data_IF_854355372040
#
_entry.id   IF_854355372040
#
_cell.length_a   1.000
_cell.length_b   1.000
_cell.length_c   1.000
_cell.angle_alpha   90.00
_cell.angle_beta   90.00
_cell.angle_gamma   90.00
#
_symmetry.space_group_name_H-M   'P 1'
#
loop_
_entity.id
_entity.type
_entity.pdbx_description
1 polymer ?
#
# COMPACT_ATOMS: atom_id res chain seq x y z
N UNK A 1 2.90 -20.02 -19.14
CA UNK A 1 2.01 -19.83 -17.99
C UNK A 1 2.10 -18.22 -17.40
N UNK A 2 0.79 -17.46 -16.62
CA UNK A 2 1.22 -16.34 -16.09
C UNK A 2 1.98 -16.16 -15.27
N UNK A 3 3.36 -14.95 -15.23
CA UNK A 3 3.37 -15.06 -13.91
C UNK A 3 2.73 -13.94 -12.80
N UNK A 4 3.23 -13.85 -11.87
CA UNK A 4 2.52 -13.10 -10.71
C UNK A 4 2.04 -11.54 -11.12
N UNK A 5 2.51 -11.31 -12.10
CA UNK A 5 2.46 -9.56 -12.39
C UNK A 5 1.40 -9.92 -13.28
N UNK A 6 1.14 -10.44 -14.28
CA UNK A 6 -0.03 -11.37 -15.28
C UNK A 6 -1.35 -11.21 -14.31
N UNK A 7 -1.24 -11.90 -13.73
CA UNK A 7 -2.30 -12.49 -12.37
C UNK A 7 -3.18 -11.58 -12.02
N UNK A 8 -2.09 -10.97 -11.21
CA UNK A 8 -2.18 -9.50 -10.36
C UNK A 8 -3.04 -8.38 -11.20
N UNK A 9 -2.61 -7.98 -12.65
CA UNK A 9 -3.01 -6.99 -13.76
C UNK A 9 -4.16 -7.77 -13.84
N UNK A 10 -4.55 -8.52 -14.33
CA UNK A 10 -5.90 -9.75 -14.56
C UNK A 10 -6.85 -9.34 -13.60
N UNK A 11 -6.14 -9.24 -12.02
CA UNK A 11 -7.15 -9.39 -11.22
C UNK A 11 -7.53 -7.58 -10.59
N UNK A 12 -6.68 -6.78 -11.11
CA UNK A 12 -7.06 -5.14 -10.83
C UNK A 12 -7.92 -4.56 -12.10
N UNK A 13 -7.67 -5.41 -13.25
CA UNK A 13 -8.13 -4.57 -14.69
C UNK A 13 -9.98 -5.73 -14.51
N UNK A 14 -9.81 -5.78 -13.55
CA UNK A 14 -11.11 -6.96 -13.97
C UNK A 14 -12.25 -6.31 -12.74
N UNK A 15 -11.54 -5.40 -11.97
CA UNK A 15 -12.21 -4.24 -10.96
C UNK A 15 -12.07 -2.99 -11.27
N UNK A 16 -10.95 -2.68 -11.63
CA UNK A 16 -10.97 -1.61 -12.52
C UNK A 16 -10.63 -1.65 -13.73
N UNK A 17 -10.83 -1.45 -14.92
CA UNK A 17 -11.02 -1.77 -16.53
C UNK A 17 -9.77 -0.38 -16.22
N UNK A 18 -10.17 0.82 -16.20
CA UNK A 18 -9.46 1.93 -16.42
C UNK A 18 -8.01 2.14 -15.80
N UNK A 19 -7.59 0.94 -15.19
CA UNK A 19 -5.90 1.09 -14.33
C UNK A 19 -4.92 1.55 -15.23
N UNK A 20 -4.18 2.15 -15.31
CA UNK A 20 -2.91 2.79 -15.75
C UNK A 20 -1.99 2.94 -15.02
N UNK A 21 -0.60 2.30 -15.22
CA UNK A 21 0.45 2.88 -15.06
C UNK A 21 1.54 3.66 -15.29
N UNK A 22 1.56 5.08 -14.18
CA UNK A 22 2.42 6.09 -15.18
C UNK A 22 3.57 6.26 -13.84
N UNK A 23 4.59 6.53 -14.65
CA UNK A 23 5.69 7.13 -13.76
C UNK A 23 5.34 8.33 -13.19
N UNK A 24 5.93 8.82 -11.97
CA UNK A 24 5.68 9.87 -11.61
C UNK A 24 6.33 11.22 -12.15
N UNK A 25 7.51 10.96 -12.83
CA UNK A 25 8.63 11.69 -13.50
C UNK A 25 7.56 12.77 -14.83
N UNK A 26 6.99 11.41 -15.47
CA UNK A 26 5.81 11.56 -16.48
C UNK A 26 4.51 12.76 -16.49
N UNK A 27 4.14 12.49 -14.89
CA UNK A 27 3.10 13.22 -14.99
C UNK A 27 3.06 15.02 -14.09
N UNK A 28 2.30 15.85 -15.00
CA UNK A 28 2.79 17.08 -14.46
C UNK A 28 2.50 17.13 -12.89
N UNK A 29 0.94 16.87 -12.90
CA UNK A 29 0.62 16.93 -11.56
C UNK A 29 1.62 16.21 -10.09
N UNK A 30 1.88 14.94 -10.65
CA UNK A 30 2.77 14.66 -9.56
C UNK A 30 4.34 15.08 -9.05
N UNK A 31 4.67 15.83 -10.27
CA UNK A 31 5.68 16.67 -10.47
C UNK A 31 5.71 17.92 -9.32
N UNK A 32 4.19 18.39 -9.53
CA UNK A 32 3.92 19.47 -8.42
C UNK A 32 3.50 19.26 -7.51
N UNK A 33 2.75 17.98 -7.36
CA UNK A 33 2.99 17.88 -5.76
C UNK A 33 4.03 17.59 -5.15
N UNK A 34 4.76 16.74 -5.93
CA UNK A 34 6.50 16.49 -5.02
C UNK A 34 7.12 17.84 -5.09
N UNK A 35 7.14 18.86 -5.53
CA UNK A 35 7.82 20.57 -5.44
C UNK A 35 6.81 20.91 -4.39
N UNK A 36 5.29 20.90 -3.88
CA UNK A 36 4.49 21.21 -3.04
C UNK A 36 4.85 20.30 -1.52
N UNK A 37 4.79 18.68 -2.04
CA UNK A 37 5.49 18.44 -0.59
C UNK A 37 6.97 18.28 -0.24
N UNK A 38 7.70 18.77 -1.00
CA UNK A 38 9.09 18.38 -0.67
C UNK A 38 9.97 18.83 0.75
N UNK A 39 9.30 20.09 1.30
CA UNK A 39 9.48 19.89 2.62
C UNK A 39 9.34 18.79 3.79
N UNK A 40 8.14 18.33 3.64
CA UNK A 40 7.88 17.34 4.19
C UNK A 40 7.51 16.47 3.77
N UNK A 41 8.30 15.49 2.43
CA UNK A 41 8.28 14.38 1.98
C UNK A 41 9.20 14.79 0.80
N UNK A 42 10.44 14.64 1.40
CA UNK A 42 11.77 14.88 0.18
C UNK A 42 11.77 13.82 -0.99
N UNK A 43 11.31 12.63 -0.99
CA UNK A 43 11.37 11.35 -1.25
C UNK A 43 10.33 10.96 -1.83
N UNK A 44 9.09 12.11 -2.10
CA UNK A 44 7.69 11.95 -2.82
C UNK A 44 8.14 10.87 -3.69
N UNK A 45 8.80 11.92 -4.63
CA UNK A 45 8.57 11.22 -6.30
C UNK A 45 9.53 10.38 -6.37
N UNK A 46 10.48 9.90 -5.71
CA UNK A 46 11.81 8.82 -6.08
C UNK A 46 11.34 7.66 -5.31
N UNK A 47 10.21 7.70 -4.12
CA UNK A 47 10.02 6.51 -3.03
C UNK A 47 9.05 5.98 -3.23
N UNK A 48 8.02 6.93 -2.72
CA UNK A 48 6.80 6.39 -2.72
C UNK A 48 6.01 6.17 -4.36
N UNK A 49 4.95 4.87 -4.26
CA UNK A 49 3.77 4.79 -5.05
C UNK A 49 2.66 6.04 -4.56
N UNK A 50 1.99 6.62 -5.45
CA UNK A 50 0.61 6.94 -5.45
C UNK A 50 -0.70 6.54 -6.08
N UNK A 51 -1.53 6.35 -5.59
CA UNK A 51 -2.61 5.84 -6.17
C UNK A 51 -3.94 7.12 -6.42
N UNK A 52 -4.45 7.33 -7.38
CA UNK A 52 -5.29 8.37 -7.70
C UNK A 52 -6.42 7.48 -8.69
N UNK A 53 -7.98 7.39 -7.90
CA UNK A 53 -8.81 6.71 -8.68
C UNK A 53 -7.89 5.24 -9.00
N UNK A 54 -7.88 5.25 -11.11
CA UNK A 54 -7.63 4.52 -11.91
C UNK A 54 -5.97 4.58 -11.78
N UNK A 55 -5.08 5.24 -11.67
CA UNK A 55 -4.14 6.00 -12.17
C UNK A 55 -2.94 5.33 -10.65
N UNK A 56 -1.93 4.28 -10.79
CA UNK A 56 -0.99 4.05 -9.94
C UNK A 56 0.38 5.11 -10.59
N UNK A 57 0.68 5.79 -9.49
CA UNK A 57 2.13 6.66 -10.56
C UNK A 57 3.46 5.93 -9.46
N UNK A 58 4.03 5.54 -10.06
CA UNK A 58 5.57 4.71 -9.67
C UNK A 58 6.56 5.53 -9.56
N UNK A 59 7.36 5.42 -8.95
CA UNK A 59 8.63 6.22 -9.00
C UNK A 59 9.33 6.08 -9.53
N UNK A 60 9.51 4.83 -10.70
CA UNK A 60 10.41 4.65 -11.44
C UNK A 60 9.48 4.12 -12.53
N UNK A 61 10.27 4.21 -13.95
CA UNK A 61 9.65 3.82 -15.17
C UNK A 61 9.12 1.63 -14.79
N UNK A 62 7.78 1.62 -15.36
CA UNK A 62 7.70 -0.04 -14.92
C UNK A 62 8.74 -1.25 -15.54
N UNK A 63 9.27 -0.50 -16.52
CA UNK A 63 9.96 -1.33 -17.09
C UNK A 63 11.86 -1.53 -16.37
N UNK A 64 11.82 -0.62 -15.16
CA UNK A 64 13.04 -0.89 -14.10
C UNK A 64 12.74 -1.45 -13.25
N UNK A 65 11.24 -1.94 -13.30
CA UNK A 65 10.74 -2.32 -11.85
C UNK A 65 10.91 -4.07 -11.94
N UNK A 66 11.31 -4.94 -11.12
CA UNK A 66 11.38 -6.28 -10.99
C UNK A 66 9.60 -6.59 -10.98
N UNK A 67 9.86 -7.23 -11.72
CA UNK A 67 7.96 -7.94 -11.92
C UNK A 67 7.29 -8.55 -10.49
N UNK A 68 7.79 -8.66 -10.15
CA UNK A 68 7.18 -9.66 -8.66
C UNK A 68 7.59 -8.42 -7.41
N UNK A 69 8.06 -7.23 -7.81
CA UNK A 69 7.98 -6.07 -6.31
C UNK A 69 7.34 -5.66 -7.51
N UNK A 70 6.90 -5.51 -8.68
CA UNK A 70 5.54 -4.66 -9.12
C UNK A 70 4.14 -5.46 -8.67
N UNK A 71 4.18 -6.61 -8.93
CA UNK A 71 3.23 -7.27 -8.17
C UNK A 71 2.57 -6.97 -6.85
N UNK A 72 3.80 -7.37 -5.99
CA UNK A 72 3.59 -6.51 -4.79
C UNK A 72 3.12 -5.31 -4.57
N UNK A 73 3.48 -4.51 -5.16
CA UNK A 73 3.16 -2.59 -5.29
C UNK A 73 1.15 -2.73 -5.23
N UNK A 74 1.64 -3.16 -6.73
CA UNK A 74 -0.17 -3.40 -7.51
C UNK A 74 -1.10 -4.16 -6.42
N UNK A 75 -1.01 -5.23 -5.99
CA UNK A 75 -1.66 -6.05 -4.73
C UNK A 75 -1.91 -4.86 -3.57
N UNK A 76 -1.09 -4.56 -2.92
CA UNK A 76 -0.90 -3.10 -1.80
C UNK A 76 -1.50 -2.13 -2.83
N UNK A 77 -1.60 -1.42 -3.58
CA UNK A 77 -2.52 -0.54 -4.09
C UNK A 77 -3.91 -1.00 -4.45
N UNK A 78 -3.78 -1.83 -4.95
CA UNK A 78 -5.57 -2.32 -5.28
C UNK A 78 -6.52 -2.24 -3.81
N UNK A 79 -5.85 -2.52 -2.29
CA UNK A 79 -6.63 -2.47 -1.47
C UNK A 79 -6.97 -1.13 -1.63
N UNK A 80 -6.38 -0.06 -1.47
CA UNK A 80 -6.78 1.62 -2.26
C UNK A 80 -7.59 1.95 -2.91
N UNK A 81 -7.36 0.87 -3.60
CA UNK A 81 -8.31 1.32 -5.37
C UNK A 81 -9.97 0.82 -4.59
N UNK A 82 -9.90 -0.76 -4.02
CA UNK A 82 -11.64 -0.75 -3.51
C UNK A 82 -11.84 0.18 -2.47
N UNK A 83 -10.94 0.72 -1.61
CA UNK A 83 -11.45 1.48 -0.58
C UNK A 83 -11.72 2.85 -1.46
N UNK A 84 -10.83 3.66 -1.99
CA UNK A 84 -11.76 4.27 -2.94
C UNK A 84 -12.66 4.14 -3.61
N UNK A 85 -12.61 3.03 -4.11
CA UNK A 85 -14.26 2.33 -4.38
C UNK A 85 -15.99 2.86 -4.17
N UNK A 86 -15.43 2.01 -2.84
CA UNK A 86 -16.64 2.08 -1.75
C UNK A 86 -16.60 2.87 -0.70
N UNK A 87 -15.71 3.64 -0.59
CA UNK A 87 -15.78 5.32 0.05
C UNK A 87 -15.97 6.00 -0.44
N UNK A 88 -15.61 6.90 -1.58
CA UNK A 88 -15.48 7.87 -2.56
C UNK A 88 -14.93 9.12 -1.75
N UNK A 89 -15.04 10.32 -1.89
CA UNK A 89 -14.90 11.73 -1.63
C UNK A 89 -14.48 11.02 0.15
N UNK A 90 -15.17 10.29 1.32
CA UNK A 90 -14.73 10.10 2.40
C UNK A 90 -13.36 9.00 2.84
N UNK A 91 -12.79 8.39 1.71
CA UNK A 91 -11.74 7.66 1.51
C UNK A 91 -10.62 9.41 1.60
N UNK A 92 -10.53 9.82 0.28
CA UNK A 92 -9.74 11.03 0.00
C UNK A 92 -9.43 12.15 1.33
N UNK A 93 -10.93 12.74 1.86
CA UNK A 93 -10.99 13.52 2.91
C UNK A 93 -9.81 12.84 3.89
N UNK A 94 -10.37 12.14 4.57
CA UNK A 94 -9.50 11.22 5.54
C UNK A 94 -8.51 10.70 5.46
N UNK A 95 -7.82 10.47 4.04
CA UNK A 95 -6.41 9.53 3.77
C UNK A 95 -5.44 10.91 3.99
N UNK A 96 -5.96 11.85 3.09
CA UNK A 96 -5.18 13.22 2.62
C UNK A 96 -5.13 14.15 3.97
N UNK A 97 -6.39 14.64 3.93
CA UNK A 97 -6.76 15.75 5.00
C UNK A 97 -6.46 15.53 6.54
N UNK A 98 -6.46 14.38 6.99
CA UNK A 98 -6.91 13.74 8.34
C UNK A 98 -4.69 13.92 9.06
N UNK A 99 -3.91 14.79 8.05
CA UNK A 99 -2.64 14.95 8.63
C UNK A 99 -2.95 16.48 10.11
N UNK A 100 -2.04 16.75 11.02
CA UNK A 100 -1.40 15.47 11.29
C UNK A 100 -1.52 15.13 12.60
N UNK A 101 -0.85 13.97 12.86
CA UNK A 101 -0.73 13.87 14.72
C UNK A 101 -1.41 13.10 15.16
N UNK A 102 -1.13 11.71 15.48
CA UNK A 102 -2.09 11.04 16.42
C UNK A 102 -2.31 10.01 15.46
N UNK A 103 -3.81 9.15 15.94
CA UNK A 103 -4.49 8.56 15.51
C UNK A 103 -5.15 9.10 13.74
N UNK A 104 -4.59 8.61 12.39
CA UNK A 104 -4.91 9.77 11.42
C UNK A 104 -5.40 8.21 11.05
N UNK A 105 -7.16 8.71 10.50
CA UNK A 105 -7.84 7.86 9.39
C UNK A 105 -7.12 7.61 8.31
N UNK A 106 -5.80 7.62 7.69
CA UNK A 106 -4.89 7.33 7.39
C UNK A 106 -4.05 6.09 7.31
N UNK A 107 -3.88 5.90 8.77
CA UNK A 107 -3.30 4.74 9.36
C UNK A 107 -4.37 3.82 9.43
N UNK A 108 -5.48 3.39 9.36
CA UNK A 108 -6.47 2.65 8.86
C UNK A 108 -6.66 1.88 7.97
N UNK A 109 -6.36 3.10 6.84
CA UNK A 109 -6.31 2.66 5.15
C UNK A 109 -4.82 2.03 4.86
N UNK A 110 -3.95 2.76 5.10
CA UNK A 110 -2.46 1.97 5.39
C UNK A 110 -3.10 0.88 5.93
N UNK A 111 -3.25 0.35 7.28
CA UNK A 111 -3.10 -0.83 7.88
C UNK A 111 -4.15 -1.90 7.00
N UNK A 112 -4.85 -1.63 6.08
CA UNK A 112 -5.39 -2.40 5.20
C UNK A 112 -4.54 -3.04 4.41
N UNK A 113 -4.05 -2.06 3.09
CA UNK A 113 -2.85 -2.19 2.29
C UNK A 113 -1.83 -2.79 3.01
N UNK A 114 -1.07 -2.56 4.00
CA UNK A 114 0.09 -3.36 4.28
C UNK A 114 -0.46 -4.58 4.94
N UNK A 115 -1.33 -4.93 4.99
CA UNK A 115 -1.99 -6.12 5.58
C UNK A 115 -1.64 -7.50 4.47
N UNK A 116 -1.63 -6.82 2.84
CA UNK A 116 -1.46 -7.51 1.92
C UNK A 116 0.29 -8.27 1.90
N UNK A 117 1.02 -6.59 2.57
CA UNK A 117 2.44 -7.55 2.73
C UNK A 117 2.63 -8.11 3.69
N UNK A 118 1.80 -7.94 4.36
CA UNK A 118 2.27 -9.12 5.80
C UNK A 118 2.02 -10.53 5.25
N UNK A 119 0.70 -10.61 4.66
CA UNK A 119 0.11 -12.05 4.13
C UNK A 119 1.56 -12.56 3.47
N UNK A 120 1.82 -11.49 2.13
CA UNK A 120 2.32 -12.09 1.04
C UNK A 120 4.08 -12.63 2.33
N UNK A 121 4.57 -11.87 2.65
CA UNK A 121 5.22 -12.55 3.77
C UNK A 121 4.97 -13.56 4.28
N UNK A 122 4.26 -13.76 4.93
CA UNK A 122 4.10 -15.30 5.82
C UNK A 122 3.95 -15.72 5.01
N UNK A 123 3.16 -16.11 3.50
CA UNK A 123 3.38 -17.65 2.28
C UNK A 123 5.14 -17.16 1.77
N UNK A 124 5.73 -16.59 1.89
CA UNK A 124 7.23 -16.82 1.59
C UNK A 124 8.18 -17.16 2.65
N UNK A 125 8.07 -16.94 3.66
CA UNK A 125 8.71 -17.67 4.70
C UNK A 125 8.21 -17.42 6.06
N UNK A 126 7.11 -17.34 6.19
CA UNK A 126 6.14 -17.91 7.56
C UNK A 126 6.01 -16.80 8.53
N UNK A 127 6.40 -17.32 10.05
CA UNK A 127 6.10 -16.39 11.11
C UNK A 127 7.51 -15.02 11.03
N UNK A 128 8.73 -15.74 11.19
CA UNK A 128 9.67 -14.82 10.64
C UNK A 128 9.81 -13.84 10.04
N UNK A 129 9.34 -14.68 8.35
CA UNK A 129 9.48 -13.24 7.08
C UNK A 129 7.70 -12.28 7.74
N UNK A 130 7.12 -12.88 8.62
CA UNK A 130 5.72 -11.23 8.98
C UNK A 130 6.90 -10.63 9.79
N UNK A 131 7.14 -11.40 11.51
CA UNK A 131 8.02 -10.40 12.06
C UNK A 131 9.14 -9.37 10.94
N UNK A 132 9.93 -9.90 10.12
CA UNK A 132 11.01 -8.55 9.39
C UNK A 132 9.70 -7.60 8.79
N UNK A 133 8.74 -8.33 7.76
CA UNK A 133 7.66 -7.44 7.75
C UNK A 133 7.36 -6.01 8.63
N UNK A 134 6.94 -6.37 10.33
CA UNK A 134 6.72 -5.92 11.14
C UNK A 134 7.77 -4.73 11.38
N UNK A 135 9.17 -5.72 11.58
CA UNK A 135 10.30 -4.46 11.23
C UNK A 135 10.49 -3.33 10.88
N UNK A 136 10.05 -3.37 9.36
CA UNK A 136 9.77 -2.37 8.56
C UNK A 136 8.83 -1.38 8.32
N UNK A 137 7.46 -2.14 8.49
CA UNK A 137 6.58 -1.34 8.33
C UNK A 137 5.85 -0.50 9.45
N UNK A 138 6.69 -1.16 10.91
CA UNK A 138 6.04 -0.19 12.30
C UNK A 138 6.76 1.19 12.44
N UNK A 139 8.00 1.58 11.32
CA UNK A 139 8.71 2.69 11.32
C UNK A 139 7.78 3.50 10.18
N UNK A 140 7.44 2.97 9.07
CA UNK A 140 6.61 3.91 8.10
C UNK A 140 5.43 4.55 8.85
N UNK A 141 4.52 3.43 9.63
CA UNK A 141 3.60 4.39 10.73
C UNK A 141 3.78 5.52 11.68
N UNK A 142 4.98 5.02 12.49
CA UNK A 142 5.35 5.79 13.55
C UNK A 142 6.54 7.00 13.11
N UNK A 143 6.57 6.72 11.75
CA UNK A 143 7.95 7.91 11.40
C UNK A 143 7.55 9.18 10.26
N UNK A 144 8.43 9.84 10.17
CA UNK A 144 8.53 10.93 8.97
C UNK A 144 7.66 10.58 7.87
N UNK A 145 8.10 9.29 7.08
CA UNK A 145 8.03 8.90 6.00
C UNK A 145 6.48 8.53 5.38
N UNK A 146 5.21 9.16 6.02
CA UNK A 146 3.99 9.13 6.01
C UNK A 146 3.28 10.21 6.99
N UNK A 147 4.59 11.11 7.60
CA UNK A 147 3.98 12.11 8.65
C UNK A 147 3.79 11.58 9.55
N UNK A 148 4.22 10.68 10.73
CA UNK A 148 3.96 10.47 11.64
C UNK A 148 2.08 9.93 11.80
N UNK A 149 1.60 8.92 11.25
CA UNK A 149 0.50 8.51 11.47
C UNK A 149 0.36 7.67 12.80
N UNK A 150 1.10 7.24 13.36
CA UNK A 150 1.09 7.03 14.61
C UNK A 150 1.82 7.52 15.57
N UNK A 151 1.63 7.67 17.21
CA UNK A 151 2.32 8.47 17.81
C UNK A 151 3.71 7.23 18.63
N UNK A 152 4.54 7.19 18.06
CA UNK A 152 5.91 5.98 18.19
C UNK A 152 5.77 4.91 18.15
N UNK A 153 6.53 3.90 17.73
CA UNK A 153 6.74 2.45 16.89
C UNK A 153 6.18 1.41 18.20
N UNK A 154 6.07 1.59 19.43
CA UNK A 154 5.05 0.80 20.30
C UNK A 154 4.30 0.77 19.84
N UNK A 155 3.26 2.12 20.07
CA UNK A 155 1.99 2.60 20.08
C UNK A 155 1.68 1.95 18.63
N UNK A 156 2.39 2.12 17.28
CA UNK A 156 2.34 1.47 16.20
C UNK A 156 2.40 0.00 15.86
N UNK A 157 3.11 -0.46 16.83
CA UNK A 157 3.17 -2.09 17.01
C UNK A 157 1.86 -2.16 17.63
N UNK A 158 1.71 -2.20 18.71
CA UNK A 158 -0.14 -2.70 18.93
C UNK A 158 -0.98 -2.51 18.21
N UNK A 159 -1.21 -1.11 17.17
CA UNK A 159 -2.02 -1.02 16.17
C UNK A 159 -2.42 -2.16 15.03
N UNK A 160 -0.95 -2.63 14.86
CA UNK A 160 -0.38 -3.56 13.26
C UNK A 160 -0.98 -5.11 14.43
N UNK A 161 -1.22 -5.29 15.73
CA UNK A 161 -0.80 -6.55 16.17
C UNK A 161 -2.03 -7.32 15.49
N UNK A 162 -2.93 -7.09 15.75
CA UNK A 162 -4.70 -8.17 15.86
C UNK A 162 -4.01 -8.16 13.75
N UNK A 163 -3.84 -7.47 12.58
CA UNK A 163 -3.77 -7.55 11.21
C UNK A 163 -2.36 -9.12 11.58
N UNK A 164 -1.18 -8.93 12.13
CA UNK A 164 -0.45 -9.60 12.19
C UNK A 164 -0.69 -10.93 12.53
N UNK A 165 -1.94 -10.88 13.81
CA UNK A 165 -1.66 -12.46 14.52
C UNK A 165 -3.79 -12.87 13.64
N UNK A 166 -3.87 -11.85 12.93
CA UNK A 166 -5.02 -12.83 11.85
C UNK A 166 -4.14 -13.60 10.53
N UNK A 167 -3.11 -12.80 9.88
CA UNK A 167 -1.98 -13.35 9.00
C UNK A 167 -1.55 -14.61 9.43
N UNK A 168 -0.98 -14.52 10.79
CA UNK A 168 -0.83 -15.86 11.07
C UNK A 168 -1.50 -16.66 11.47
N UNK A 169 -2.68 -16.63 11.69
CA UNK A 169 -3.51 -17.67 12.09
C UNK A 169 -4.40 -17.80 10.61
N UNK A 170 -3.99 -17.64 9.91
CA UNK A 170 -4.59 -17.56 8.51
C UNK A 170 -5.85 -17.16 8.22
N UNK A 171 -6.83 -16.72 9.18
CA UNK A 171 -8.26 -16.08 8.85
C UNK A 171 -8.37 -15.08 8.38
N UNK A 172 -7.05 -14.19 8.22
CA UNK A 172 -7.13 -12.95 6.88
C UNK A 172 -7.59 -13.24 5.68
N UNK A 173 -6.42 -14.31 5.25
CA UNK A 173 -6.29 -14.53 3.71
C UNK A 173 -7.89 -15.70 3.72
N UNK A 174 -8.47 -15.55 3.85
CA UNK A 174 -10.15 -16.19 3.77
C UNK A 174 -11.13 -15.11 3.70
N UNK A 175 -10.45 -13.92 3.50
CA UNK A 175 -11.80 -12.61 3.71
C UNK A 175 -11.45 -12.06 2.36
N UNK A 176 -12.36 -11.28 1.79
CA UNK A 176 -12.29 -10.31 0.31
C UNK A 176 -11.55 -9.31 0.94
N UNK A 177 -10.65 -8.48 0.04
CA UNK A 177 -10.37 -8.87 -0.89
C UNK A 177 -8.93 -9.74 -0.96
N UNK A 178 -8.42 -10.02 -0.06
CA UNK A 178 -7.09 -10.67 0.45
C UNK A 178 -6.93 -12.35 0.01
N UNK A 179 -8.10 -13.10 -0.17
CA UNK A 179 -8.36 -14.05 -0.79
C UNK A 179 -8.10 -14.33 -2.00
N UNK A 180 -8.44 -13.60 -2.75
CA UNK A 180 -8.41 -13.08 -4.51
C UNK A 180 -6.86 -12.91 -4.70
N UNK A 181 -6.35 -11.49 -4.00
CA UNK A 181 -5.24 -11.30 -3.90
C UNK A 181 -4.09 -12.37 -3.89
N UNK A 182 -3.89 -13.43 -3.13
CA UNK A 182 -3.68 -14.26 -2.43
C UNK A 182 -3.09 -15.50 -3.80
N UNK A 183 -4.59 -15.58 -4.29
CA UNK A 183 -4.62 -16.40 -5.38
C UNK A 183 -4.13 -16.21 -6.80
N UNK A 184 -3.25 -15.10 -6.56
CA UNK A 184 -2.22 -13.95 -7.69
C UNK A 184 -0.88 -14.82 -7.37
N UNK A 185 -0.62 -15.16 -6.24
CA UNK A 185 0.87 -15.53 -5.74
C UNK A 185 0.95 -16.80 -5.54
#
# INVERSE_FOLDING_TARGET
VADELDRVLALVRSERPGLRLVHKADSPLMRTLGTVLAPLTPDFGSRFTTVLGDTVYLPRPVEALDRGHLARILAHEFVHQLDMATYGPLFYTTYVLAMPVGRTTRAHWERRAYAVDLMLAHRAGGPAAVARAMAWIVPMFAGPAYGWMWAGTEAATRYLAPVRDEVLAGTLQQRAPYDRILRCF
#
